data_IF_117375159903
#
_entry.id   IF_117375159903
#
_cell.length_a   1.000
_cell.length_b   1.000
_cell.length_c   1.000
_cell.angle_alpha   90.00
_cell.angle_beta   90.00
_cell.angle_gamma   90.00
#
_symmetry.space_group_name_H-M   'P 1'
#
loop_
_entity.id
_entity.type
_entity.pdbx_description
1 polymer ?
#
# COMPACT_ATOMS: atom_id res chain seq x y z
N UNK A 1 -9.17 21.59 -65.32
CA UNK A 1 -8.34 20.80 -65.77
C UNK A 1 -7.52 20.15 -64.45
N UNK A 2 -7.74 18.79 -64.53
CA UNK A 2 -7.35 18.01 -62.79
C UNK A 2 -5.79 17.30 -63.46
N UNK A 3 -4.76 17.35 -62.85
CA UNK A 3 -3.62 16.68 -63.00
C UNK A 3 -3.67 15.58 -61.94
N UNK A 4 -4.47 14.55 -62.10
CA UNK A 4 -3.72 13.02 -60.73
C UNK A 4 -2.23 12.92 -60.94
N UNK A 5 -1.64 12.52 -59.31
CA UNK A 5 -0.54 12.12 -59.65
C UNK A 5 -0.93 11.24 -58.52
N UNK A 6 -0.74 9.76 -58.97
CA UNK A 6 -0.40 8.63 -58.12
C UNK A 6 0.89 8.45 -57.13
N UNK A 7 0.44 8.33 -56.13
CA UNK A 7 1.73 7.82 -55.20
C UNK A 7 0.92 6.74 -54.14
N UNK A 8 1.32 5.14 -54.45
CA UNK A 8 0.84 4.14 -53.33
C UNK A 8 1.58 4.00 -52.26
N UNK A 9 0.96 3.48 -51.16
CA UNK A 9 1.24 2.03 -51.07
C UNK A 9 0.62 0.38 -50.39
N UNK A 10 0.52 -0.25 -51.40
CA UNK A 10 0.45 -1.55 -50.82
C UNK A 10 -0.70 -2.35 -50.04
N UNK A 11 -0.75 -3.63 -49.91
CA UNK A 11 -2.01 -4.32 -49.37
C UNK A 11 -2.06 -4.64 -48.17
N UNK A 12 -3.43 -4.63 -47.51
CA UNK A 12 -3.17 -5.18 -45.89
C UNK A 12 -2.94 -6.52 -46.49
N UNK A 13 -1.96 -7.50 -45.61
CA UNK A 13 -1.70 -8.79 -45.35
C UNK A 13 -2.19 -8.82 -44.10
N UNK A 14 -3.11 -9.77 -44.15
CA UNK A 14 -3.77 -10.60 -42.83
C UNK A 14 -2.59 -11.45 -41.94
N UNK A 15 -2.37 -11.54 -40.79
CA UNK A 15 -1.74 -12.15 -40.40
C UNK A 15 -2.24 -12.70 -39.12
N UNK A 16 -2.77 -13.73 -38.98
CA UNK A 16 -3.43 -14.65 -37.95
C UNK A 16 -2.51 -14.80 -36.71
N UNK A 17 -2.79 -13.57 -35.71
CA UNK A 17 -1.63 -14.01 -34.43
C UNK A 17 -2.89 -14.95 -33.78
N UNK A 18 -2.85 -16.09 -33.74
CA UNK A 18 -3.69 -16.98 -32.71
C UNK A 18 -2.88 -16.78 -31.57
N UNK A 19 -2.34 -16.37 -30.62
CA UNK A 19 -2.13 -16.49 -29.36
C UNK A 19 -2.31 -17.60 -28.75
N UNK A 20 -2.14 -18.92 -28.76
CA UNK A 20 -1.66 -19.68 -27.66
C UNK A 20 -2.25 -19.12 -26.63
N UNK A 21 -3.22 -19.40 -25.73
CA UNK A 21 -3.70 -18.98 -24.42
C UNK A 21 -2.78 -20.55 -24.13
N UNK A 22 -2.22 -20.23 -22.75
CA UNK A 22 -1.44 -21.41 -22.20
C UNK A 22 -2.04 -21.37 -20.96
N UNK A 23 -2.65 -22.53 -20.72
CA UNK A 23 -3.46 -22.50 -19.28
C UNK A 23 -2.33 -22.39 -18.11
N UNK A 24 -0.86 -22.43 -18.19
CA UNK A 24 -0.17 -22.35 -17.08
C UNK A 24 -0.51 -20.95 -16.45
N UNK A 25 -0.60 -20.04 -17.02
CA UNK A 25 -0.26 -18.84 -16.64
C UNK A 25 -1.10 -18.38 -15.73
N UNK A 26 -2.32 -18.92 -14.95
CA UNK A 26 -3.19 -18.31 -14.11
C UNK A 26 -3.02 -18.57 -12.75
N UNK A 27 -1.99 -19.81 -12.47
CA UNK A 27 -1.55 -19.88 -10.85
C UNK A 27 -0.42 -18.95 -10.63
N UNK A 28 0.43 -18.66 -11.31
CA UNK A 28 1.66 -17.61 -11.25
C UNK A 28 0.46 -15.77 -10.83
N UNK A 29 -0.41 -15.63 -11.89
CA UNK A 29 -1.27 -14.23 -11.68
C UNK A 29 -1.98 -14.59 -10.17
N UNK A 30 -2.54 -15.32 -9.42
CA UNK A 30 -3.24 -15.64 -8.40
C UNK A 30 -2.18 -15.45 -7.12
N UNK A 31 -0.95 -16.26 -6.96
CA UNK A 31 -0.02 -15.83 -6.53
C UNK A 31 0.86 -14.86 -6.10
N UNK A 32 0.86 -13.84 -7.64
CA UNK A 32 1.23 -12.50 -7.17
C UNK A 32 0.40 -11.98 -6.86
N UNK A 33 -1.18 -11.85 -7.14
CA UNK A 33 -2.38 -11.11 -7.16
C UNK A 33 -2.75 -10.96 -5.00
N UNK A 34 -1.88 -12.65 -4.76
CA UNK A 34 -2.05 -13.21 -3.11
C UNK A 34 -0.62 -11.97 -2.22
N UNK A 35 0.14 -11.87 -3.31
CA UNK A 35 1.82 -11.21 -2.51
C UNK A 35 1.56 -9.39 -2.48
N UNK A 36 0.74 -9.07 -3.30
CA UNK A 36 0.49 -7.85 -3.73
C UNK A 36 -0.64 -7.59 -2.68
N UNK A 37 -1.79 -8.05 -2.68
CA UNK A 37 -2.54 -7.92 -1.41
C UNK A 37 -2.09 -8.26 0.00
N UNK A 38 -1.09 -9.09 0.07
CA UNK A 38 -0.34 -9.29 1.11
C UNK A 38 0.53 -8.65 1.32
N UNK A 39 0.40 -7.59 0.88
CA UNK A 39 1.69 -6.26 1.37
C UNK A 39 1.43 -5.82 2.91
N UNK A 40 2.22 -6.39 3.86
CA UNK A 40 2.01 -6.01 4.95
C UNK A 40 1.97 -4.43 4.94
N UNK A 41 2.58 -3.12 4.52
CA UNK A 41 2.34 -1.93 4.50
C UNK A 41 0.78 -1.83 4.51
N UNK A 42 -0.11 -2.07 3.41
CA UNK A 42 -1.45 -1.60 2.95
C UNK A 42 -1.88 -2.31 4.29
N UNK A 43 -1.60 -3.14 5.41
CA UNK A 43 -2.61 -3.52 6.60
C UNK A 43 -2.06 -2.72 7.67
N UNK A 44 -0.94 -2.07 7.96
CA UNK A 44 -0.63 -0.77 8.55
C UNK A 44 -1.33 0.26 7.75
N UNK A 45 -0.99 0.67 6.87
CA UNK A 45 -2.16 1.65 6.35
C UNK A 45 -2.99 1.78 6.85
N UNK A 46 -3.97 0.45 6.15
CA UNK A 46 -5.59 0.14 6.68
C UNK A 46 -5.78 0.31 8.64
N UNK A 47 -5.20 -0.32 9.13
CA UNK A 47 -5.11 -0.05 10.85
C UNK A 47 -4.79 1.19 10.90
N UNK A 48 -4.21 2.23 10.85
CA UNK A 48 -4.14 3.79 11.05
C UNK A 48 -5.16 4.21 10.49
N UNK A 49 -6.08 4.45 9.31
CA UNK A 49 -6.35 5.16 8.59
C UNK A 49 -7.96 4.70 9.48
N UNK A 50 -8.22 3.31 9.45
CA UNK A 50 -9.45 3.06 10.64
C UNK A 50 -9.31 3.87 12.04
N UNK A 51 -8.16 3.43 12.61
CA UNK A 51 -7.72 3.56 14.19
C UNK A 51 -8.08 5.71 14.49
N UNK A 52 -7.70 6.06 13.21
CA UNK A 52 -7.97 7.53 12.71
C UNK A 52 -9.57 8.22 13.10
N UNK A 53 -10.33 6.76 12.60
CA UNK A 53 -11.34 7.50 12.49
C UNK A 53 -12.87 6.60 13.67
N UNK A 54 -12.07 5.22 14.62
CA UNK A 54 -13.35 4.98 15.17
C UNK A 54 -12.11 5.40 16.67
N UNK A 55 -13.11 5.88 17.61
CA UNK A 55 -12.38 6.11 18.61
C UNK A 55 -12.34 5.12 19.64
N UNK A 56 -12.93 3.91 19.64
CA UNK A 56 -12.71 2.72 20.17
C UNK A 56 -11.86 2.31 19.76
N UNK A 57 -11.35 1.60 18.47
CA UNK A 57 -10.41 1.20 17.94
C UNK A 57 -9.12 2.15 18.42
N UNK A 58 -9.02 3.17 18.60
CA UNK A 58 -7.92 3.62 18.98
C UNK A 58 -7.72 3.35 20.19
N UNK A 59 -8.65 3.48 21.09
CA UNK A 59 -8.51 3.42 22.31
C UNK A 59 -7.84 1.69 22.56
N UNK A 60 -8.13 0.95 22.34
CA UNK A 60 -7.81 -0.55 22.10
C UNK A 60 -6.21 -0.91 21.56
N UNK A 61 -5.95 -0.08 20.50
CA UNK A 61 -4.51 0.15 20.29
C UNK A 61 -3.94 0.39 21.37
N UNK A 62 -4.23 1.42 22.15
CA UNK A 62 -3.01 1.68 23.40
C UNK A 62 -3.60 1.19 24.06
N UNK A 63 -4.80 0.38 24.72
CA UNK A 63 -4.74 -0.70 26.00
C UNK A 63 -4.57 -1.79 25.35
N UNK A 64 -4.73 -2.68 24.28
CA UNK A 64 -4.19 -4.17 24.02
C UNK A 64 -4.08 -3.88 22.50
N UNK A 65 -2.70 -3.43 22.31
CA UNK A 65 -2.57 -3.34 21.18
C UNK A 65 -2.30 -4.83 20.28
N UNK A 66 -1.24 -6.01 20.93
CA UNK A 66 -1.91 -7.47 20.53
C UNK A 66 -2.66 -7.77 19.71
N UNK A 67 -4.10 -7.64 20.69
CA UNK A 67 -5.14 -7.80 20.27
C UNK A 67 -5.44 -7.14 18.64
N UNK A 68 -5.44 -6.23 19.01
CA UNK A 68 -5.03 -5.14 17.44
C UNK A 68 -4.75 -6.07 16.74
N UNK A 69 -3.34 -6.13 16.57
CA UNK A 69 -2.46 -6.92 15.67
C UNK A 69 -2.62 -8.32 15.46
N UNK A 70 -3.39 -9.04 15.91
CA UNK A 70 -3.90 -10.66 15.72
C UNK A 70 -4.85 -10.41 14.25
N UNK A 71 -5.83 -9.27 14.43
CA UNK A 71 -6.69 -8.98 13.49
C UNK A 71 -5.75 -8.14 12.12
N UNK A 72 -5.26 -7.76 12.05
CA UNK A 72 -4.05 -7.44 10.72
C UNK A 72 -2.98 -7.73 10.63
N UNK A 73 -3.07 -8.41 9.00
CA UNK A 73 -1.78 -9.68 9.49
C UNK A 73 -0.71 -8.71 9.24
N UNK A 74 -0.14 -8.10 10.22
CA UNK A 74 1.09 -7.18 10.64
C UNK A 74 2.50 -8.18 11.20
N UNK A 75 3.72 -7.76 9.87
CA UNK A 75 4.78 -8.44 10.20
C UNK A 75 5.18 -8.18 11.94
N UNK A 76 5.92 -9.12 12.39
CA UNK A 76 6.70 -8.70 13.61
C UNK A 76 7.46 -7.03 13.87
N UNK A 77 8.19 -6.85 12.63
CA UNK A 77 8.33 -5.61 12.57
C UNK A 77 7.90 -4.53 12.88
N UNK A 78 6.42 -4.52 12.05
CA UNK A 78 5.69 -3.04 11.58
C UNK A 78 4.78 -3.06 12.67
N UNK A 79 4.34 -4.32 13.76
CA UNK A 79 3.80 -4.00 14.48
C UNK A 79 4.66 -3.49 15.96
N UNK A 80 5.84 -4.17 15.70
CA UNK A 80 7.02 -3.15 16.98
C UNK A 80 6.98 -1.73 16.59
N UNK A 81 6.85 -1.41 15.37
CA UNK A 81 7.05 0.06 14.80
C UNK A 81 5.32 0.86 15.30
N UNK A 82 4.61 0.15 15.31
CA UNK A 82 3.36 0.69 15.70
C UNK A 82 3.71 0.99 17.07
N UNK A 83 3.30 -0.33 18.09
CA UNK A 83 3.33 -0.31 19.57
C UNK A 83 4.76 0.75 19.83
N UNK A 84 5.78 0.88 19.38
CA UNK A 84 7.07 1.76 20.23
C UNK A 84 6.80 3.31 18.96
N UNK A 85 5.85 3.24 18.59
CA UNK A 85 5.85 4.71 17.65
C UNK A 85 6.63 5.43 16.97
N UNK A 86 7.34 4.18 16.59
CA UNK A 86 8.62 4.55 15.39
C UNK A 86 8.26 5.26 14.24
N UNK A 87 7.34 6.64 14.20
CA UNK A 87 7.06 7.18 12.68
C UNK A 87 8.04 7.04 12.27
N UNK A 88 9.11 7.35 11.70
CA UNK A 88 10.02 7.94 10.84
C UNK A 88 10.43 6.16 10.45
N UNK A 89 10.40 5.07 11.33
CA UNK A 89 10.62 3.52 10.46
C UNK A 89 9.24 3.39 9.52
N UNK A 90 7.66 3.48 10.08
CA UNK A 90 6.65 3.25 9.47
C UNK A 90 6.79 3.93 7.92
N UNK A 91 6.91 5.43 8.22
CA UNK A 91 7.55 6.46 7.02
C UNK A 91 8.28 5.56 6.19
N UNK A 92 9.63 5.10 6.39
CA UNK A 92 10.82 4.39 5.80
C UNK A 92 10.36 3.00 5.26
N UNK A 93 9.31 2.53 5.73
CA UNK A 93 8.48 1.14 5.36
C UNK A 93 7.68 1.55 4.39
N UNK A 94 7.19 2.59 3.93
CA UNK A 94 6.04 3.03 2.65
C UNK A 94 5.11 3.29 3.71
N UNK A 95 4.71 3.12 4.51
CA UNK A 95 3.39 4.26 4.89
C UNK A 95 3.09 5.78 4.44
N UNK A 96 2.11 5.72 4.08
CA UNK A 96 1.13 6.73 3.13
C UNK A 96 1.31 7.86 4.27
N UNK A 97 2.15 8.86 3.71
CA UNK A 97 2.26 10.10 4.82
C UNK A 97 1.58 10.69 5.12
N UNK A 98 -0.09 10.90 4.47
CA UNK A 98 -1.16 11.34 5.16
C UNK A 98 -1.89 10.91 6.00
N UNK A 99 -1.91 9.35 5.96
CA UNK A 99 -2.62 8.19 6.69
C UNK A 99 -1.36 8.26 7.89
N UNK A 100 -0.45 8.60 7.83
CA UNK A 100 0.87 7.92 9.06
C UNK A 100 0.79 9.81 9.94
N UNK A 101 0.29 10.42 9.18
CA UNK A 101 -0.27 11.98 9.68
C UNK A 101 -1.39 11.78 11.39
N UNK A 102 -2.27 11.17 10.31
CA UNK A 102 -3.50 11.23 10.88
C UNK A 102 -3.72 10.21 11.97
N UNK A 103 -3.36 8.75 11.58
CA UNK A 103 -2.87 7.50 12.57
C UNK A 103 -1.88 8.11 13.77
N UNK A 104 -1.26 8.96 13.82
CA UNK A 104 -0.63 9.61 15.13
C UNK A 104 -1.33 10.58 15.86
N UNK A 105 -2.30 10.61 15.48
CA UNK A 105 -3.23 11.01 16.52
C UNK A 105 -3.68 9.88 17.39
N UNK A 106 -4.34 8.95 16.40
CA UNK A 106 -5.29 8.09 17.18
C UNK A 106 -4.36 6.76 17.94
N UNK A 107 -2.68 7.08 17.86
CA UNK A 107 -1.63 6.67 18.57
C UNK A 107 -1.26 7.46 19.91
N UNK A 108 -1.79 8.79 20.36
CA UNK A 108 -2.06 9.10 21.10
C UNK A 108 -1.00 10.57 21.31
N UNK A 109 -0.39 10.42 19.81
CA UNK A 109 0.86 11.45 19.48
C UNK A 109 0.29 12.72 19.46
N UNK A 110 1.25 13.96 20.08
CA UNK A 110 0.66 15.13 19.89
C UNK A 110 0.63 15.89 19.30
N UNK A 111 0.30 16.99 17.87
CA UNK A 111 0.62 18.03 17.15
C UNK A 111 1.02 19.20 17.39
N UNK A 112 2.00 19.43 17.14
CA UNK A 112 2.61 19.41 15.62
C UNK A 112 4.04 18.88 16.20
N UNK A 113 4.25 19.32 17.17
CA UNK A 113 5.75 19.33 17.99
C UNK A 113 5.85 17.59 18.21
N UNK A 114 5.47 16.70 19.10
CA UNK A 114 5.49 15.48 19.41
C UNK A 114 5.82 14.92 17.78
N UNK A 115 5.09 14.98 17.38
CA UNK A 115 5.03 14.19 15.84
C UNK A 115 6.54 14.43 14.85
N UNK A 116 6.58 15.75 15.05
CA UNK A 116 8.17 16.16 14.33
C UNK A 116 9.05 15.91 14.83
N UNK A 117 9.32 15.64 16.30
CA UNK A 117 10.31 14.95 17.17
C UNK A 117 10.37 13.64 16.64
N UNK A 118 9.26 12.77 16.27
CA UNK A 118 9.23 11.63 16.33
C UNK A 118 10.01 10.97 14.78
N UNK A 119 9.65 12.02 13.77
CA UNK A 119 10.05 12.08 12.44
C UNK A 119 11.60 12.11 12.72
N UNK A 120 11.95 12.97 13.31
CA UNK A 120 13.24 13.74 13.53
C UNK A 120 14.33 12.46 14.07
N UNK A 121 13.92 11.41 14.57
CA UNK A 121 14.73 10.44 15.79
C UNK A 121 15.34 9.74 14.51
N UNK A 122 17.00 9.63 14.80
CA UNK A 122 17.78 8.24 14.19
C UNK A 122 17.17 7.25 14.37
N UNK A 123 17.90 6.40 13.48
CA UNK A 123 16.85 4.70 13.75
C UNK A 123 17.91 4.05 14.46
#
# INVERSE_FOLDING_TARGET
MPTASFDSPIAPTASSVRGHQNPGDRHRSQHFLEEVIHMSVYQVNKLLHEASRDPNLAERLKTHPDEVFKAYRLSDEEANAIRNRQLRKLYDSGVNPYILLKGAIALGIGFPQEYLQLMNQPQ
#
